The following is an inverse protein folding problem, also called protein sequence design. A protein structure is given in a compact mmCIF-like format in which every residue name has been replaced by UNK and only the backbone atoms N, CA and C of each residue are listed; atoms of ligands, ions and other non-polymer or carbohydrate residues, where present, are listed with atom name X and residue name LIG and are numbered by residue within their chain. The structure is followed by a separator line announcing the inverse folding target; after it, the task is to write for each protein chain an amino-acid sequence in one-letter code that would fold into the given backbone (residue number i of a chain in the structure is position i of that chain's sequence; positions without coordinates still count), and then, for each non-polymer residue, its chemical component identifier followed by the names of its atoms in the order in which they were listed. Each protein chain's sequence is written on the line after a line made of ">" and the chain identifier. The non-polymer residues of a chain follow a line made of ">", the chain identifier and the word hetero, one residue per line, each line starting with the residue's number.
data_IF_976762794889
#
_entry.id   IF_976762794889
#
_cell.length_a   1.000
_cell.length_b   1.000
_cell.length_c   1.000
_cell.angle_alpha   90.00
_cell.angle_beta   90.00
_cell.angle_gamma   90.00
#
_symmetry.space_group_name_H-M   'P 1'
#
loop_
_entity.id
_entity.type
_entity.pdbx_description
1 polymer ?
#
# COMPACT_ATOMS: atom_id res chain seq x y z
N UNK A 1 -14.27 -50.34 5.39
CA UNK A 1 -13.79 -49.08 5.88
C UNK A 1 -13.06 -48.81 4.50
N UNK A 2 -13.27 -47.60 3.87
CA UNK A 2 -12.11 -47.31 3.06
C UNK A 2 -11.05 -46.19 3.63
N UNK A 3 -9.77 -46.62 3.21
CA UNK A 3 -8.36 -45.67 3.76
C UNK A 3 -9.17 -44.27 3.27
N UNK A 4 -8.31 -43.20 4.32
CA UNK A 4 -8.48 -41.90 3.42
C UNK A 4 -7.48 -41.71 1.71
N UNK A 5 -6.76 -42.35 1.36
CA UNK A 5 -6.48 -42.45 0.06
C UNK A 5 -6.70 -42.94 -0.25
N UNK A 6 -7.85 -43.53 -0.51
CA UNK A 6 -9.15 -44.28 -1.38
C UNK A 6 -9.85 -43.52 -1.65
N UNK A 7 -10.53 -42.27 -0.52
CA UNK A 7 -11.48 -41.59 -0.94
C UNK A 7 -10.48 -40.36 -1.73
N UNK A 8 -9.12 -39.85 -1.87
CA UNK A 8 -8.69 -38.72 -2.81
C UNK A 8 -8.14 -39.38 -3.76
N UNK A 9 -8.51 -40.26 -4.81
CA UNK A 9 -7.78 -41.51 -5.55
C UNK A 9 -8.65 -41.24 -6.33
N UNK A 10 -10.21 -41.03 -5.85
CA UNK A 10 -11.32 -40.94 -6.53
C UNK A 10 -11.34 -39.61 -8.04
N UNK A 11 -11.43 -39.81 -8.97
CA UNK A 11 -12.00 -38.80 -9.70
C UNK A 11 -13.07 -37.46 -9.16
N UNK A 12 -12.10 -36.29 -9.18
CA UNK A 12 -13.29 -35.49 -8.74
C UNK A 12 -15.35 -35.59 -9.16
N UNK A 13 -16.08 -35.77 -8.76
CA UNK A 13 -17.16 -35.60 -9.23
C UNK A 13 -17.61 -34.59 -10.32
N UNK A 14 -17.87 -34.18 -11.44
CA UNK A 14 -18.13 -33.40 -12.26
C UNK A 14 -19.60 -32.45 -11.48
N UNK A 15 -19.19 -31.42 -11.13
CA UNK A 15 -19.55 -30.41 -10.22
C UNK A 15 -20.56 -29.69 -11.32
N UNK A 16 -20.65 -29.70 -12.79
CA UNK A 16 -21.36 -29.06 -13.15
C UNK A 16 -23.14 -29.56 -13.27
N UNK A 17 -23.57 -30.09 -12.46
CA UNK A 17 -24.78 -30.60 -11.76
C UNK A 17 -25.51 -29.90 -10.77
N UNK A 18 -24.54 -29.10 -10.23
CA UNK A 18 -24.78 -28.56 -8.69
C UNK A 18 -25.08 -26.75 -9.29
N UNK A 19 -26.05 -26.05 -9.44
CA UNK A 19 -26.59 -24.86 -9.62
C UNK A 19 -25.70 -23.57 -9.19
N UNK A 20 -25.38 -23.95 -7.75
CA UNK A 20 -25.48 -23.51 -6.60
C UNK A 20 -23.79 -22.53 -6.63
N UNK A 21 -22.69 -23.30 -6.94
CA UNK A 21 -21.20 -22.73 -7.09
C UNK A 21 -21.49 -21.58 -8.52
N UNK A 22 -21.70 -20.52 -8.34
CA UNK A 22 -21.98 -19.11 -8.72
C UNK A 22 -20.06 -19.34 -9.00
N UNK A 23 -19.68 -19.47 -10.11
CA UNK A 23 -18.07 -18.87 -10.24
C UNK A 23 -18.16 -17.62 -10.72
N UNK A 24 -17.40 -16.23 -9.84
CA UNK A 24 -17.55 -15.18 -9.51
C UNK A 24 -17.21 -14.15 -10.55
N UNK A 25 -16.64 -15.02 -11.52
CA UNK A 25 -16.28 -14.18 -13.04
C UNK A 25 -16.68 -14.64 -14.61
N UNK A 26 -17.46 -16.19 -14.34
CA UNK A 26 -18.43 -16.47 -15.50
C UNK A 26 -19.64 -16.57 -15.33
N UNK A 27 -20.20 -15.78 -16.33
CA UNK A 27 -21.99 -16.35 -15.79
C UNK A 27 -22.09 -16.21 -17.62
N UNK A 28 -22.09 -17.64 -18.34
CA UNK A 28 -22.92 -17.69 -19.40
C UNK A 28 -23.90 -17.05 -20.03
N UNK A 29 -24.58 -16.61 -18.98
CA UNK A 29 -25.80 -15.82 -19.09
C UNK A 29 -26.10 -14.76 -18.12
N UNK A 30 -26.72 -13.33 -18.98
CA UNK A 30 -27.41 -12.54 -17.79
C UNK A 30 -28.06 -12.62 -16.91
N UNK A 31 -27.64 -12.23 -15.16
CA UNK A 31 -28.75 -12.44 -14.66
C UNK A 31 -29.62 -11.82 -14.62
N UNK A 32 -31.27 -12.06 -14.54
CA UNK A 32 -32.27 -11.72 -14.52
C UNK A 32 -32.60 -10.30 -14.29
N UNK A 33 -32.58 -9.39 -14.31
CA UNK A 33 -32.86 -7.80 -13.27
C UNK A 33 -34.14 -7.82 -12.61
N UNK A 34 -33.76 -7.18 -11.58
CA UNK A 34 -34.29 -7.59 -9.97
C UNK A 34 -34.92 -6.27 -10.05
N UNK A 35 -36.26 -6.11 -10.47
CA UNK A 35 -37.29 -4.63 -9.89
C UNK A 35 -36.96 -4.86 -8.56
N UNK A 36 -36.46 -5.06 -7.60
CA UNK A 36 -36.43 -4.65 -5.93
C UNK A 36 -35.40 -4.09 -5.39
N UNK A 37 -35.07 -3.24 -4.97
CA UNK A 37 -34.60 -2.74 -3.95
C UNK A 37 -33.58 -4.11 -2.86
N UNK A 38 -32.00 -3.96 -3.28
CA UNK A 38 -31.60 -5.40 -2.28
C UNK A 38 -31.54 -4.99 -0.90
N UNK A 39 -32.29 -5.67 0.14
CA UNK A 39 -32.14 -5.48 1.85
C UNK A 39 -30.64 -6.29 1.76
N UNK A 40 -29.79 -5.03 1.72
CA UNK A 40 -28.72 -5.56 2.96
C UNK A 40 -28.52 -5.96 3.89
N UNK A 41 -29.14 -7.44 4.01
CA UNK A 41 -29.28 -8.36 5.16
C UNK A 41 -27.08 -8.77 5.99
N UNK A 42 -26.77 -7.95 7.21
CA UNK A 42 -25.26 -7.97 7.29
C UNK A 42 -25.68 -9.36 8.08
N UNK A 43 -25.07 -10.72 7.48
CA UNK A 43 -24.78 -11.91 8.42
C UNK A 43 -24.15 -11.78 9.96
N UNK A 44 -24.36 -12.64 10.92
CA UNK A 44 -24.08 -12.77 11.90
C UNK A 44 -21.59 -12.26 12.15
N UNK A 45 -21.80 -13.45 11.12
CA UNK A 45 -20.27 -12.84 10.48
C UNK A 45 -19.33 -11.70 10.33
N UNK A 46 -20.26 -10.86 9.38
CA UNK A 46 -20.19 -9.96 8.45
C UNK A 46 -19.91 -8.68 9.63
N UNK A 47 -21.23 -8.87 10.88
CA UNK A 47 -21.15 -8.03 11.95
C UNK A 47 -20.23 -7.76 12.99
N UNK A 48 -19.39 -9.49 13.00
CA UNK A 48 -17.92 -9.42 13.81
C UNK A 48 -17.25 -8.83 12.84
N UNK A 49 -16.75 -8.88 11.93
CA UNK A 49 -16.10 -8.73 11.00
C UNK A 49 -15.86 -7.06 10.57
N UNK A 50 -16.82 -6.27 10.90
CA UNK A 50 -17.47 -4.53 11.14
C UNK A 50 -17.02 -4.26 12.59
N UNK A 51 -16.61 -4.88 13.27
CA UNK A 51 -16.40 -4.90 14.44
C UNK A 51 -14.95 -4.43 14.83
N UNK A 52 -14.45 -3.02 15.32
CA UNK A 52 -13.39 -3.00 15.38
C UNK A 52 -12.00 -3.87 15.91
N UNK A 53 -10.78 -4.04 15.17
CA UNK A 53 -10.10 -4.88 16.06
C UNK A 53 -9.61 -4.00 17.56
N UNK A 54 -9.89 -5.13 18.63
CA UNK A 54 -8.95 -4.31 19.46
C UNK A 54 -7.73 -4.31 19.79
N UNK A 55 -7.40 -2.93 19.91
CA UNK A 55 -5.94 -2.27 19.50
C UNK A 55 -5.11 -3.09 21.14
N UNK A 56 -4.41 -3.70 20.91
CA UNK A 56 -3.52 -4.27 21.54
C UNK A 56 -2.56 -3.06 22.35
N UNK A 57 -2.82 -1.82 23.27
CA UNK A 57 -2.07 -0.88 23.67
C UNK A 57 -0.78 -1.09 24.64
N UNK A 58 -0.16 -2.44 24.86
CA UNK A 58 0.96 -2.69 24.58
C UNK A 58 1.45 -2.77 23.28
N UNK A 59 2.48 -1.65 23.23
CA UNK A 59 3.74 -1.74 22.34
C UNK A 59 4.33 -2.74 22.16
N UNK A 60 3.35 -3.19 20.51
CA UNK A 60 3.81 -4.82 20.28
C UNK A 60 5.55 -4.73 19.94
N UNK A 61 6.30 -4.51 21.34
CA UNK A 61 7.44 -5.32 21.06
C UNK A 61 7.64 -5.87 20.32
N UNK A 62 7.98 -5.71 19.16
CA UNK A 62 8.23 -6.93 17.75
C UNK A 62 8.88 -8.05 18.64
N UNK A 63 7.93 -9.31 18.30
CA UNK A 63 8.56 -10.45 19.12
C UNK A 63 10.02 -10.37 19.47
N UNK A 64 10.43 -10.28 20.28
CA UNK A 64 12.13 -10.53 19.95
C UNK A 64 12.43 -12.52 20.61
N UNK A 65 12.46 -12.67 18.90
CA UNK A 65 12.78 -14.28 18.95
C UNK A 65 13.88 -14.76 19.26
N UNK A 66 13.72 -15.56 20.27
CA UNK A 66 14.97 -16.37 20.89
C UNK A 66 15.94 -16.40 19.56
N UNK A 67 17.02 -16.56 19.07
CA UNK A 67 18.31 -16.85 18.41
C UNK A 67 18.69 -18.10 18.95
N UNK A 68 18.31 -19.28 18.34
CA UNK A 68 19.63 -20.24 19.20
C UNK A 68 21.27 -20.06 18.89
N UNK A 69 21.91 -20.72 19.88
CA UNK A 69 23.37 -20.35 20.19
C UNK A 69 24.06 -20.86 18.51
N UNK A 70 23.68 -22.04 18.05
CA UNK A 70 24.05 -22.58 17.14
C UNK A 70 24.15 -20.97 15.77
N UNK A 71 23.28 -20.35 15.33
CA UNK A 71 22.41 -19.45 14.55
C UNK A 71 23.88 -18.07 15.07
N UNK A 72 23.87 -18.23 16.39
CA UNK A 72 24.92 -17.01 16.28
C UNK A 72 26.31 -17.14 16.32
N UNK A 73 26.63 -18.47 16.38
CA UNK A 73 28.03 -19.04 16.11
C UNK A 73 28.26 -19.35 14.43
N UNK A 74 26.88 -19.16 13.59
CA UNK A 74 27.00 -19.71 12.51
C UNK A 74 28.45 -18.98 11.21
N UNK A 75 29.13 -19.75 10.86
CA UNK A 75 29.87 -19.27 10.09
C UNK A 75 29.40 -18.90 8.67
N UNK A 76 29.57 -17.86 7.64
CA UNK A 76 28.90 -17.96 6.61
C UNK A 76 30.00 -18.29 5.72
N UNK A 77 29.32 -19.01 4.40
CA UNK A 77 30.63 -19.60 3.02
C UNK A 77 30.84 -17.84 2.67
N UNK A 78 32.00 -18.24 2.37
CA UNK A 78 32.32 -16.75 1.15
C UNK A 78 31.74 -16.77 0.01
N UNK A 79 30.75 -17.72 -0.93
CA UNK A 79 29.88 -17.37 -1.39
C UNK A 79 28.58 -16.07 -0.53
N UNK A 80 28.34 -16.83 0.57
CA UNK A 80 27.13 -15.84 1.05
C UNK A 80 27.98 -14.43 1.48
N UNK A 81 29.01 -14.27 1.56
CA UNK A 81 29.94 -13.46 2.00
C UNK A 81 29.63 -12.44 0.91
N UNK A 82 30.35 -12.91 -0.56
CA UNK A 82 30.02 -12.38 -1.61
C UNK A 82 29.16 -11.45 -1.99
N UNK A 83 27.58 -12.34 -1.71
CA UNK A 83 26.50 -12.50 -2.19
C UNK A 83 25.42 -11.04 -1.09
N UNK A 84 26.48 -11.14 0.51
CA UNK A 84 25.63 -10.38 1.18
C UNK A 84 26.36 -8.43 0.95
N UNK A 85 27.72 -8.39 0.23
CA UNK A 85 27.85 -7.55 -0.11
C UNK A 85 27.12 -6.31 -0.88
N UNK A 86 27.06 -5.33 -0.41
CA UNK A 86 25.62 -4.23 -1.64
C UNK A 86 26.50 -3.92 -3.01
N UNK A 87 25.42 -4.13 -4.23
CA UNK A 87 25.39 -3.99 -5.18
C UNK A 87 26.10 -2.48 -5.65
N UNK A 88 27.11 -2.78 -6.15
CA UNK A 88 27.76 -1.23 -7.02
C UNK A 88 26.95 -0.54 -7.65
N UNK A 89 26.89 1.08 -7.26
CA UNK A 89 26.20 1.88 -7.63
C UNK A 89 26.58 2.11 -9.32
N UNK A 90 25.64 2.28 -10.30
CA UNK A 90 25.43 2.17 -11.38
C UNK A 90 26.58 3.49 -12.25
N UNK A 91 27.67 3.18 -13.11
CA UNK A 91 28.48 4.31 -13.76
C UNK A 91 27.21 5.60 -13.20
N UNK A 92 28.03 6.46 -12.68
CA UNK A 92 27.79 7.69 -13.22
C UNK A 92 25.99 8.00 -11.35
N UNK A 93 25.83 7.05 -10.72
CA UNK A 93 25.33 7.38 -9.65
C UNK A 93 25.78 8.08 -8.75
N UNK A 94 25.11 9.48 -8.21
CA UNK A 94 25.29 10.26 -7.42
C UNK A 94 24.32 10.59 -7.07
N UNK A 95 24.38 10.40 -5.09
CA UNK A 95 23.53 10.70 -3.80
C UNK A 95 22.69 11.93 -4.66
N UNK A 96 21.69 12.24 -4.35
CA UNK A 96 20.74 13.27 -4.69
C UNK A 96 20.93 14.55 -4.26
N UNK A 97 21.40 13.88 -2.88
CA UNK A 97 22.00 15.36 -2.29
C UNK A 97 23.41 14.79 -1.47
N UNK A 98 23.83 15.45 -2.48
CA UNK A 98 25.37 15.71 -2.02
C UNK A 98 25.64 16.23 -0.61
N UNK A 99 25.94 15.37 0.25
CA UNK A 99 26.42 15.67 1.67
C UNK A 99 26.37 17.56 2.48
N UNK A 100 25.82 17.16 3.35
CA UNK A 100 25.54 18.36 4.27
C UNK A 100 26.81 19.07 4.32
N UNK A 101 26.97 20.57 3.82
CA UNK A 101 28.09 21.29 4.12
C UNK A 101 28.83 21.06 4.86
N UNK A 102 30.46 20.50 4.77
CA UNK A 102 31.34 20.53 6.15
C UNK A 102 31.10 21.45 6.85
N UNK A 103 30.36 21.00 8.36
CA UNK A 103 29.89 21.69 9.25
C UNK A 103 31.14 22.62 9.81
N UNK A 104 30.82 23.69 10.12
CA UNK A 104 32.43 24.02 10.45
C UNK A 104 32.99 23.84 12.19
N UNK A 105 34.12 23.88 12.32
CA UNK A 105 34.72 22.81 13.22
C UNK A 105 34.23 23.42 14.47
N UNK A 106 33.66 24.70 15.27
CA UNK A 106 32.93 25.38 15.85
C UNK A 106 31.74 24.60 16.24
N UNK A 107 31.06 23.92 15.26
CA UNK A 107 29.79 23.29 15.41
C UNK A 107 29.51 21.61 15.64
N UNK A 108 31.14 20.99 14.66
CA UNK A 108 31.52 20.01 15.20
C UNK A 108 32.02 19.60 16.70
N UNK A 109 32.88 20.45 17.61
CA UNK A 109 33.06 20.57 18.79
C UNK A 109 32.18 21.57 19.85
N UNK A 110 30.59 21.57 19.43
CA UNK A 110 29.76 22.59 20.30
C UNK A 110 29.40 21.24 21.40
N UNK A 111 29.89 21.70 22.38
CA UNK A 111 29.49 21.03 23.42
C UNK A 111 27.58 21.47 23.70
N UNK A 112 26.79 20.53 24.23
CA UNK A 112 25.43 20.56 24.37
C UNK A 112 25.68 21.55 25.68
N UNK A 113 24.86 22.25 25.81
CA UNK A 113 23.83 23.07 27.27
C UNK A 113 23.27 21.98 28.57
N UNK A 114 23.33 22.36 29.51
CA UNK A 114 23.18 21.77 30.70
C UNK A 114 21.40 21.51 30.19
N UNK A 115 20.58 22.06 29.94
CA UNK A 115 19.33 21.70 29.51
C UNK A 115 19.06 20.95 28.50
N UNK A 116 19.96 20.92 27.54
CA UNK A 116 19.48 20.32 26.72
C UNK A 116 20.18 18.59 26.79
N UNK A 117 21.10 18.78 28.16
CA UNK A 117 21.33 16.97 28.12
C UNK A 117 20.02 16.78 28.92
N UNK A 118 19.85 17.95 29.70
CA UNK A 118 18.10 17.37 30.73
C UNK A 118 17.13 17.32 29.78
N UNK A 119 17.18 17.61 28.74
CA UNK A 119 15.92 17.45 27.68
C UNK A 119 16.05 16.11 27.11
N UNK A 120 17.28 15.76 26.96
CA UNK A 120 17.71 14.48 25.88
C UNK A 120 17.62 13.13 27.19
N UNK A 121 17.55 13.70 28.50
CA UNK A 121 17.07 12.19 29.07
C UNK A 121 15.92 11.57 28.79
N UNK A 122 15.65 10.53 28.33
CA UNK A 122 14.26 9.83 28.31
C UNK A 122 13.50 9.95 29.38
N UNK A 123 12.56 10.39 29.10
CA UNK A 123 11.19 10.64 30.38
C UNK A 123 11.22 9.28 30.90
N UNK A 124 11.64 9.43 32.15
CA UNK A 124 11.44 7.94 32.85
C UNK A 124 9.85 8.08 33.76
N UNK A 125 8.99 7.01 33.09
CA UNK A 125 8.11 7.12 33.93
C UNK A 125 8.27 6.30 35.17
N UNK A 126 7.71 6.45 36.21
CA UNK A 126 7.74 5.73 37.48
C UNK A 126 6.96 4.11 36.76
N UNK A 127 8.13 3.40 36.99
CA UNK A 127 7.56 1.82 36.94
C UNK A 127 6.75 1.27 38.49
N UNK A 128 5.18 1.96 38.12
CA UNK A 128 4.56 1.23 39.62
C UNK A 128 4.78 -0.34 39.55
N UNK A 129 5.71 -1.03 39.93
CA UNK A 129 5.62 -2.64 40.23
C UNK A 129 4.54 -2.50 41.19
N UNK A 130 3.10 -3.30 40.50
CA UNK A 130 2.47 -3.96 41.29
C UNK A 130 0.84 -3.12 40.55
N UNK A 131 0.81 -2.91 39.42
CA UNK A 131 -0.43 -2.66 38.26
C UNK A 131 -0.95 -3.78 37.92
N UNK A 132 -1.78 -5.13 38.58
CA UNK A 132 -2.35 -5.49 37.70
C UNK A 132 -3.54 -4.77 37.08
N UNK A 133 -4.47 -4.99 36.34
CA UNK A 133 -5.66 -4.52 35.77
C UNK A 133 -6.66 -4.34 36.56
N UNK A 134 -6.70 -3.71 38.06
CA UNK A 134 -8.23 -3.27 38.65
C UNK A 134 -7.97 -1.69 38.02
N UNK A 135 -8.94 -1.34 37.02
CA UNK A 135 -9.21 0.09 36.62
C UNK A 135 -9.99 0.48 37.78
N UNK A 136 -9.28 0.77 38.80
CA UNK A 136 -9.73 1.97 39.59
C UNK A 136 -10.44 2.88 38.54
N UNK A 137 -11.50 3.08 38.46
CA UNK A 137 -12.07 4.31 37.72
C UNK A 137 -11.73 5.23 38.51
N UNK A 138 -10.40 5.72 37.97
CA UNK A 138 -9.83 7.52 38.69
C UNK A 138 -11.40 8.25 38.09
N UNK A 139 -11.85 8.53 39.37
CA UNK A 139 -12.72 9.28 39.22
C UNK A 139 -11.77 11.07 38.72
N UNK A 140 -12.25 11.11 37.63
CA UNK A 140 -11.74 12.28 36.99
C UNK A 140 -12.18 13.23 37.72
N UNK A 141 -11.58 13.77 39.49
CA UNK A 141 -12.03 15.20 39.74
C UNK A 141 -11.07 15.78 38.57
N UNK A 142 -11.35 16.34 37.60
CA UNK A 142 -11.39 17.58 36.64
C UNK A 142 -10.87 18.67 38.03
N UNK A 143 -9.74 18.44 38.43
CA UNK A 143 -8.96 19.73 38.62
C UNK A 143 -9.14 20.75 37.61
N UNK A 144 -10.00 22.54 38.22
CA UNK A 144 -9.99 23.47 37.11
C UNK A 144 -9.09 23.86 37.12
N UNK A 145 -8.40 23.03 35.76
CA UNK A 145 -7.00 23.58 35.36
C UNK A 145 -7.36 25.02 34.58
N UNK A 146 -7.40 26.39 35.86
CA UNK A 146 -7.16 27.35 35.22
C UNK A 146 -5.99 27.74 34.62
N UNK A 147 -6.04 28.52 32.81
CA UNK A 147 -4.99 29.07 32.32
C UNK A 147 -3.93 29.74 33.58
N UNK A 148 -2.70 29.76 33.39
CA UNK A 148 -2.01 30.87 33.73
C UNK A 148 -2.56 32.23 33.26
N UNK A 149 -1.88 33.17 34.19
CA UNK A 149 -2.18 34.76 33.66
C UNK A 149 -1.44 35.07 32.31
N UNK A 150 -0.24 34.66 32.48
CA UNK A 150 0.63 34.67 31.14
C UNK A 150 -0.36 34.23 29.70
N UNK A 151 -0.79 32.86 29.71
CA UNK A 151 -1.13 31.92 28.84
C UNK A 151 -3.05 32.51 28.44
N UNK A 152 -3.81 33.40 29.48
CA UNK A 152 -4.68 34.28 29.20
C UNK A 152 -4.37 35.43 28.31
N UNK A 153 -3.08 36.14 29.02
CA UNK A 153 -2.87 37.13 27.89
C UNK A 153 -2.27 36.70 26.44
N UNK A 154 -1.15 35.55 26.43
CA UNK A 154 -1.03 34.78 25.06
C UNK A 154 -2.11 34.85 24.30
N UNK A 155 -3.31 34.11 24.32
CA UNK A 155 -4.57 33.89 23.82
C UNK A 155 -5.35 34.71 23.48
N UNK A 156 -5.06 36.33 24.13
CA UNK A 156 -5.45 37.30 23.45
C UNK A 156 -4.55 37.76 21.89
N UNK A 157 -6.02 37.92 20.99
CA UNK A 157 -5.41 38.11 19.73
C UNK A 157 -4.80 39.48 19.65
N UNK A 158 -3.78 39.33 18.59
CA UNK A 158 -3.23 40.56 17.86
C UNK A 158 -4.28 41.42 17.56
N UNK A 159 -4.16 42.72 17.79
CA UNK A 159 -4.83 43.87 17.15
C UNK A 159 -4.43 44.15 15.90
N UNK A 160 -5.58 44.21 14.94
CA UNK A 160 -5.35 44.79 13.57
C UNK A 160 -4.42 45.78 13.23
N UNK A 161 -3.55 46.00 12.26
CA UNK A 161 -2.63 46.31 11.61
C UNK A 161 -3.51 48.29 11.16
N UNK A 162 -3.29 48.75 11.54
CA UNK A 162 -4.08 50.23 11.69
C UNK A 162 -3.84 50.66 10.07
N UNK A 163 -3.69 49.85 9.25
CA UNK A 163 -3.96 49.98 7.71
C UNK A 163 -4.61 48.65 7.15
N UNK A 164 -5.57 47.74 7.80
CA UNK A 164 -5.78 46.94 7.52
C UNK A 164 -7.26 47.43 7.05
N UNK A 165 -7.53 46.59 5.52
CA UNK A 165 -8.70 47.38 4.93
C UNK A 165 -9.38 46.28 4.67
N UNK A 166 -9.28 45.13 5.60
CA UNK A 166 -10.54 43.92 5.42
C UNK A 166 -10.48 43.87 4.71
N UNK A 167 -11.30 42.51 4.43
CA UNK A 167 -11.67 41.81 2.99
C UNK A 167 -11.73 42.17 1.62
N UNK A 168 -10.70 41.89 0.62
CA UNK A 168 -10.84 42.05 -0.54
C UNK A 168 -11.82 41.95 -1.26
N UNK A 169 -12.67 42.79 -2.07
CA UNK A 169 -14.14 42.29 -2.55
C UNK A 169 -13.40 41.30 -4.01
N UNK A 170 -13.50 39.97 -3.61
CA UNK A 170 -13.09 38.68 -4.40
C UNK A 170 -13.23 38.85 -5.93
N UNK A 171 -14.09 39.62 -6.61
CA UNK A 171 -15.10 39.30 -8.08
C UNK A 171 -14.40 41.02 -8.70
N UNK A 172 -13.15 40.70 -9.54
CA UNK A 172 -13.06 41.39 -10.65
C UNK A 172 -13.94 41.81 -10.97
N UNK A 173 -13.76 42.74 -11.55
CA UNK A 173 -15.29 43.33 -12.61
C UNK A 173 -15.17 42.40 -14.12
N UNK A 174 -15.28 41.69 -14.42
CA UNK A 174 -15.55 41.58 -15.69
C UNK A 174 -15.80 42.71 -16.54
N UNK A 175 -15.09 42.72 -17.81
CA UNK A 175 -15.57 43.63 -18.59
C UNK A 175 -16.89 43.37 -19.45
N UNK A 176 -17.80 44.41 -20.17
CA UNK A 176 -19.06 43.72 -21.09
C UNK A 176 -18.37 43.04 -22.37
N UNK A 177 -17.34 43.58 -23.09
CA UNK A 177 -16.85 42.77 -23.88
C UNK A 177 -16.54 41.33 -23.03
N UNK A 178 -15.84 40.91 -22.52
CA UNK A 178 -15.57 39.24 -22.12
C UNK A 178 -16.99 38.95 -21.55
N UNK A 179 -17.88 39.52 -21.02
CA UNK A 179 -19.14 38.92 -20.69
C UNK A 179 -20.32 38.66 -21.96
N UNK A 180 -19.67 39.34 -23.09
CA UNK A 180 -20.51 39.07 -24.25
C UNK A 180 -19.44 38.16 -25.18
N UNK A 181 -18.43 37.74 -24.98
CA UNK A 181 -17.86 37.09 -26.24
C UNK A 181 -18.25 35.56 -26.63
N UNK A 182 -18.37 36.06 -27.84
CA UNK A 182 -18.96 34.43 -28.20
C UNK A 182 -17.69 33.80 -28.62
N UNK A 183 -17.63 32.23 -28.12
CA UNK A 183 -15.88 31.74 -28.78
C UNK A 183 -16.53 31.39 -30.15
N UNK A 184 -15.38 30.93 -30.80
CA UNK A 184 -15.04 30.26 -31.94
C UNK A 184 -15.35 29.20 -31.78
N UNK A 185 -15.93 28.42 -32.79
CA UNK A 185 -15.76 26.89 -33.39
C UNK A 185 -15.27 25.89 -32.83
N UNK A 186 -13.78 26.12 -33.27
CA UNK A 186 -12.41 25.63 -32.75
C UNK A 186 -12.32 25.42 -31.09
N UNK A 187 -12.32 26.74 -30.54
CA UNK A 187 -12.65 26.27 -29.06
C UNK A 187 -13.60 25.57 -28.56
N UNK A 188 -14.82 26.04 -28.97
CA UNK A 188 -16.10 25.00 -28.72
C UNK A 188 -15.55 23.57 -28.78
N UNK A 189 -15.15 22.82 -30.16
CA UNK A 189 -14.90 21.94 -30.18
C UNK A 189 -13.28 21.03 -29.12
N UNK A 190 -12.53 22.36 -28.79
CA UNK A 190 -11.31 21.89 -28.18
C UNK A 190 -11.96 22.23 -26.19
N UNK A 191 -13.17 22.68 -26.25
CA UNK A 191 -13.33 22.93 -25.20
C UNK A 191 -14.60 21.49 -24.24
N UNK A 192 -14.82 20.92 -25.91
CA UNK A 192 -15.36 19.60 -25.65
C UNK A 192 -14.31 18.76 -24.71
N UNK A 193 -14.98 17.56 -23.79
CA UNK A 193 -14.39 16.47 -23.05
C UNK A 193 -13.89 15.41 -24.15
N UNK A 194 -13.05 15.40 -24.29
CA UNK A 194 -12.25 14.05 -24.99
C UNK A 194 -13.33 12.93 -24.66
N UNK A 195 -14.21 12.07 -25.47
CA UNK A 195 -14.35 10.88 -25.27
C UNK A 195 -13.96 9.90 -25.01
N UNK A 196 -13.96 8.65 -24.24
CA UNK A 196 -13.17 8.25 -23.61
C UNK A 196 -13.97 6.50 -24.32
N UNK A 197 -13.76 6.03 -25.17
CA UNK A 197 -14.18 4.74 -25.97
C UNK A 197 -13.50 3.97 -24.57
N UNK A 198 -14.31 2.89 -24.60
CA UNK A 198 -13.44 1.45 -23.43
C UNK A 198 -12.76 1.01 -24.40
N UNK A 199 -11.86 0.22 -23.35
CA UNK A 199 -10.48 -0.36 -23.92
C UNK A 199 -10.63 -1.50 -25.03
N UNK A 200 -11.53 -1.86 -25.09
CA UNK A 200 -12.64 -2.94 -26.23
C UNK A 200 -13.22 -2.56 -27.12
N UNK A 201 -13.96 -1.14 -27.25
CA UNK A 201 -14.42 -0.51 -28.35
C UNK A 201 -14.28 -0.73 -29.69
N UNK A 202 -14.91 -1.66 -30.45
CA UNK A 202 -14.39 -2.24 -32.03
C UNK A 202 -13.44 -3.22 -31.95
N UNK A 203 -13.15 -4.12 -30.48
CA UNK A 203 -12.18 -5.00 -30.47
C UNK A 203 -12.61 -6.25 -30.83
N UNK A 204 -12.36 -6.98 -31.91
CA UNK A 204 -12.62 -8.47 -32.49
C UNK A 204 -11.92 -9.46 -31.71
N UNK A 205 -11.79 -10.25 -31.00
CA UNK A 205 -10.87 -11.15 -30.23
C UNK A 205 -10.70 -12.27 -30.94
N UNK A 206 -11.94 -12.17 -32.01
CA UNK A 206 -11.30 -13.50 -33.31
C UNK A 206 -10.86 -13.20 -34.79
N UNK A 207 -10.00 -11.62 -34.45
CA UNK A 207 -9.26 -11.52 -35.47
C UNK A 207 -7.87 -10.84 -35.20
N UNK A 208 -6.95 -12.16 -35.76
CA UNK A 208 -5.73 -12.12 -35.81
C UNK A 208 -4.74 -11.39 -36.49
N UNK A 209 -4.02 -10.40 -35.39
CA UNK A 209 -3.12 -9.15 -36.41
C UNK A 209 -2.35 -9.84 -37.55
N UNK A 210 -2.22 -8.92 -38.53
CA UNK A 210 -1.20 -9.22 -39.58
C UNK A 210 0.09 -9.74 -39.36
N UNK A 211 0.58 -8.98 -38.31
CA UNK A 211 1.74 -9.61 -37.67
C UNK A 211 1.89 -10.56 -36.97
N UNK A 212 0.82 -10.88 -36.09
CA UNK A 212 0.99 -12.33 -35.25
C UNK A 212 0.61 -13.57 -36.93
N UNK A 213 0.21 -13.26 -37.75
CA UNK A 213 0.35 -14.06 -38.76
C UNK A 213 1.26 -14.16 -39.82
N UNK A 214 2.14 -13.18 -39.70
CA UNK A 214 3.19 -13.47 -40.19
C UNK A 214 4.99 -13.45 -39.38
N UNK A 215 4.11 -13.85 -38.10
CA UNK A 215 5.27 -14.01 -36.96
C UNK A 215 5.61 -15.77 -37.04
N UNK A 216 6.86 -15.64 -37.59
CA UNK A 216 7.82 -16.67 -37.74
C UNK A 216 8.70 -17.34 -36.40
N UNK A 217 8.20 -18.57 -36.20
CA UNK A 217 9.21 -19.26 -34.43
C UNK A 217 10.67 -18.99 -35.28
N UNK A 218 11.44 -18.65 -34.07
CA UNK A 218 13.17 -18.73 -34.20
C UNK A 218 13.30 -20.25 -34.30
N UNK A 219 14.80 -20.25 -34.56
CA UNK A 219 15.35 -21.73 -35.34
C UNK A 219 15.55 -22.20 -33.39
N UNK A 220 15.67 -21.56 -32.41
CA UNK A 220 15.86 -22.34 -31.34
C UNK A 220 14.26 -23.25 -30.85
N UNK A 221 13.45 -22.60 -31.13
CA UNK A 221 12.21 -22.64 -30.74
C UNK A 221 11.58 -23.93 -31.96
N UNK A 222 12.17 -23.89 -33.17
CA UNK A 222 12.23 -25.06 -33.85
C UNK A 222 12.37 -26.08 -33.65
N UNK A 223 13.88 -26.09 -33.00
CA UNK A 223 14.84 -26.98 -32.69
C UNK A 223 13.68 -28.05 -31.84
N UNK A 224 13.51 -27.01 -30.61
CA UNK A 224 12.61 -28.12 -29.45
C UNK A 224 11.45 -28.14 -29.86
N UNK A 225 10.51 -27.70 -30.43
CA UNK A 225 9.80 -28.81 -31.39
C UNK A 225 9.38 -29.75 -31.88
N UNK A 226 11.24 -30.41 -31.90
CA UNK A 226 11.04 -31.40 -32.88
C UNK A 226 11.11 -32.60 -31.63
N UNK A 227 10.44 -33.86 -31.91
CA UNK A 227 10.26 -34.49 -30.65
C UNK A 227 11.92 -35.28 -30.02
N UNK A 228 11.87 -35.61 -28.78
CA UNK A 228 13.06 -36.23 -28.15
C UNK A 228 13.46 -37.53 -28.66
N UNK A 229 14.93 -37.38 -29.26
CA UNK A 229 14.97 -39.25 -29.77
C UNK A 229 14.06 -40.17 -28.74
N UNK A 230 13.73 -41.15 -28.95
CA UNK A 230 13.17 -41.95 -28.39
C UNK A 230 14.67 -42.86 -27.62
N UNK A 231 14.80 -43.30 -26.06
CA UNK A 231 15.93 -44.35 -25.78
C UNK A 231 15.68 -45.50 -25.95
N UNK A 232 15.81 -45.49 -27.43
CA UNK A 232 16.14 -47.18 -28.03
C UNK A 232 16.98 -48.26 -26.06
N UNK A 233 17.01 -48.49 -25.19
CA UNK A 233 17.25 -49.53 -24.84
C UNK A 233 17.98 -50.31 -25.73
N UNK A 234 19.14 -50.53 -25.91
CA UNK A 234 19.24 -51.82 -27.73
C UNK A 234 19.45 -52.58 -25.85
N UNK A 235 18.66 -53.51 -25.90
CA UNK A 235 19.10 -55.19 -25.52
C UNK A 235 20.48 -55.92 -26.27
N UNK A 236 21.01 -55.82 -24.96
CA UNK A 236 22.40 -56.26 -25.24
C UNK A 236 22.08 -57.58 -25.33
N UNK A 237 21.61 -58.41 -26.85
CA UNK A 237 21.64 -59.65 -27.11
C UNK A 237 23.02 -60.33 -27.29
N UNK A 238 23.80 -61.05 -26.75
CA UNK A 238 25.53 -62.11 -27.24
C UNK A 238 26.28 -62.11 -26.25
#
# INVERSE_FOLDING_TARGET
>A
MATQTHKLAQPKPDRLTFPDRRSVYWLDQLPREKTGSTKTELTPRWSELCRNKKFYTQVTLSPTWKVSERALRAITSDRLRRLAQPRLHAAGWQPEHLQLNPLNRLTQTAAPTSRICQLAQPKRRPVVDGCGPKSKAVTMSHKPCRASAHIELLATPKHDHPKFEGERSVCWTVSRAARNFVASERLLELSAPKERNALFEGYDPYVVTQAARSACPSPRIRRLCLPLPRKCCTNRDG
#
